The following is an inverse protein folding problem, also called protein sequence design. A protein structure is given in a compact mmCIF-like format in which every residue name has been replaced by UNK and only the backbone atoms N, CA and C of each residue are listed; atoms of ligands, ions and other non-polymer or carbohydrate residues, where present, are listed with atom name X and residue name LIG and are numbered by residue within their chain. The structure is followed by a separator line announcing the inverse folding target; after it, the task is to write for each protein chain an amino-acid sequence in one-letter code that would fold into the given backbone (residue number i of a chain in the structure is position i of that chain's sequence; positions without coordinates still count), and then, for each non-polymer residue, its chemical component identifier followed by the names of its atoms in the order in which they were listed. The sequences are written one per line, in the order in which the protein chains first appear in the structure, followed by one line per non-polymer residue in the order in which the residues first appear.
data_IF_128296455683
#
_entry.id   IF_128296455683
#
_cell.length_a   1.000
_cell.length_b   1.000
_cell.length_c   1.000
_cell.angle_alpha   90.00
_cell.angle_beta   90.00
_cell.angle_gamma   90.00
#
_symmetry.space_group_name_H-M   'P 1'
#
loop_
_entity.id
_entity.type
_entity.pdbx_description
1 polymer ?
#
# COMPACT_ATOMS: atom_id res chain seq x y z
N UNK A 1 43.66 21.41 16.85
CA UNK A 1 44.21 20.64 15.55
C UNK A 1 43.61 19.37 15.98
N UNK A 2 42.57 19.17 15.30
CA UNK A 2 41.54 19.15 14.57
C UNK A 2 40.10 19.16 15.17
N UNK A 3 39.27 20.06 14.14
CA UNK A 3 38.41 20.29 14.25
C UNK A 3 37.58 18.69 13.87
N UNK A 4 36.43 17.98 14.89
CA UNK A 4 35.62 17.25 14.64
C UNK A 4 34.47 17.85 12.88
N UNK A 5 34.47 17.66 12.01
CA UNK A 5 33.43 18.10 10.64
C UNK A 5 32.29 17.94 10.85
N UNK A 6 31.58 19.00 11.30
CA UNK A 6 30.19 19.16 11.27
C UNK A 6 29.74 18.57 10.10
N UNK A 7 29.42 17.51 10.13
CA UNK A 7 28.41 16.75 8.86
C UNK A 7 27.69 17.69 8.16
N UNK A 8 27.86 17.88 6.91
CA UNK A 8 27.24 19.00 6.43
C UNK A 8 25.49 18.66 6.24
N UNK A 9 24.59 19.92 6.16
CA UNK A 9 23.61 19.83 6.00
C UNK A 9 22.93 18.62 4.73
N UNK A 10 22.05 17.98 4.93
CA UNK A 10 21.28 17.29 4.15
C UNK A 10 21.24 18.13 2.87
N UNK A 11 21.97 18.25 1.80
CA UNK A 11 21.47 18.52 0.57
C UNK A 11 20.32 18.27 -0.02
N UNK A 12 19.19 18.58 -0.31
CA UNK A 12 17.51 18.55 -0.28
C UNK A 12 17.97 17.33 -1.66
N UNK A 13 17.60 15.94 -2.12
CA UNK A 13 17.85 15.16 -2.35
C UNK A 13 16.75 15.60 -3.76
N UNK A 14 16.58 15.36 -4.66
CA UNK A 14 15.52 15.47 -6.01
C UNK A 14 15.39 14.06 -6.30
N UNK A 15 13.49 14.07 -5.60
CA UNK A 15 13.43 12.75 -5.95
C UNK A 15 12.58 13.17 -7.28
N UNK A 16 12.57 12.47 -8.56
CA UNK A 16 12.15 12.61 -9.68
C UNK A 16 10.34 12.49 -9.40
N UNK A 17 9.91 13.33 -9.69
CA UNK A 17 8.04 12.68 -9.81
C UNK A 17 7.88 11.75 -11.29
N UNK A 18 7.45 10.67 -10.81
CA UNK A 18 6.91 9.68 -11.97
C UNK A 18 5.73 9.19 -12.16
N UNK A 19 5.29 8.92 -13.08
CA UNK A 19 3.54 8.35 -13.50
C UNK A 19 2.84 8.27 -12.62
N UNK A 20 3.08 7.74 -11.41
CA UNK A 20 2.35 7.38 -10.32
C UNK A 20 2.66 8.19 -8.61
N UNK A 21 3.17 8.91 -8.91
CA UNK A 21 3.65 9.93 -8.08
C UNK A 21 5.99 9.91 -7.72
N UNK A 22 5.73 10.36 -6.60
CA UNK A 22 7.28 9.90 -6.06
C UNK A 22 8.11 8.70 -6.46
N UNK A 23 9.16 8.73 -7.64
CA UNK A 23 9.62 7.54 -8.44
C UNK A 23 10.65 7.44 -6.93
N UNK A 24 10.17 6.19 -6.04
CA UNK A 24 11.40 6.12 -4.75
C UNK A 24 12.54 4.96 -4.99
N UNK A 25 13.81 5.39 -5.57
CA UNK A 25 14.72 4.60 -6.11
C UNK A 25 15.59 4.08 -4.97
N UNK A 26 15.77 4.38 -3.64
CA UNK A 26 16.55 3.89 -2.77
C UNK A 26 16.07 3.94 -1.65
N UNK A 27 16.37 2.96 -0.54
CA UNK A 27 16.12 2.97 0.70
C UNK A 27 16.26 4.52 1.60
N UNK A 28 16.84 5.26 1.49
CA UNK A 28 17.03 6.57 2.09
C UNK A 28 15.90 7.89 1.04
N UNK A 29 15.40 7.58 0.22
CA UNK A 29 14.07 8.01 -0.43
C UNK A 29 12.91 7.45 0.24
N UNK A 30 12.96 6.41 0.76
CA UNK A 30 11.96 5.93 1.37
C UNK A 30 11.87 6.08 2.88
N UNK A 31 13.13 6.26 3.29
CA UNK A 31 13.03 6.87 4.86
C UNK A 31 13.02 8.00 4.78
N UNK A 32 13.10 8.59 4.21
CA UNK A 32 12.87 10.64 4.29
C UNK A 32 11.14 10.70 3.86
N UNK A 33 10.36 9.59 2.71
CA UNK A 33 8.97 10.02 3.05
C UNK A 33 8.53 9.33 3.87
N UNK A 34 8.92 8.14 4.88
CA UNK A 34 8.29 7.31 5.91
C UNK A 34 8.30 8.38 7.25
N UNK A 35 9.61 9.32 7.13
CA UNK A 35 9.44 10.40 8.56
C UNK A 35 8.59 11.64 8.13
N UNK A 36 8.61 12.36 7.00
CA UNK A 36 7.77 13.20 6.74
C UNK A 36 6.11 12.24 6.17
N UNK A 37 5.69 11.32 6.25
CA UNK A 37 4.50 10.74 6.45
C UNK A 37 4.15 10.78 7.68
N UNK A 38 5.11 9.98 8.67
CA UNK A 38 4.88 9.81 10.51
C UNK A 38 4.66 11.06 10.95
N UNK A 39 5.95 12.28 10.65
CA UNK A 39 5.42 13.76 10.76
C UNK A 39 4.23 14.44 10.69
N UNK A 40 3.38 14.33 9.70
CA UNK A 40 2.23 14.59 9.05
C UNK A 40 0.80 14.29 9.95
N UNK A 41 1.34 12.96 9.87
CA UNK A 41 -0.04 12.13 11.09
C UNK A 41 -0.88 11.83 9.87
N UNK A 42 -0.67 11.69 8.83
CA UNK A 42 -1.16 11.07 7.32
C UNK A 42 -0.83 9.69 7.48
N UNK A 43 -1.46 8.73 8.74
CA UNK A 43 -0.78 7.71 8.17
C UNK A 43 -1.86 6.44 8.86
N UNK A 44 -1.84 5.11 8.15
CA UNK A 44 -3.01 4.26 8.58
C UNK A 44 -3.10 4.07 9.97
N UNK A 45 -4.12 3.75 10.93
CA UNK A 45 -4.23 2.75 11.84
C UNK A 45 -3.11 1.86 12.18
N UNK A 46 -2.38 1.73 13.24
CA UNK A 46 -1.24 0.66 13.28
C UNK A 46 -0.17 0.85 12.92
N UNK A 47 0.60 2.13 11.84
CA UNK A 47 2.16 2.48 11.79
C UNK A 47 1.98 3.76 12.42
N UNK A 48 2.52 3.00 14.39
CA UNK A 48 2.80 4.21 15.01
C UNK A 48 4.39 5.09 15.17
N UNK A 49 5.10 4.20 14.31
CA UNK A 49 6.56 4.67 14.16
C UNK A 49 6.98 4.92 12.40
N UNK A 50 7.81 5.79 12.24
CA UNK A 50 8.77 6.12 11.19
C UNK A 50 8.94 4.58 10.08
N UNK A 51 9.53 3.84 11.11
CA UNK A 51 10.04 2.70 10.70
C UNK A 51 8.53 1.75 10.42
N UNK A 52 7.73 1.38 11.20
CA UNK A 52 6.85 0.92 10.79
C UNK A 52 5.81 1.61 9.20
N UNK A 53 6.40 2.93 9.58
CA UNK A 53 6.00 3.52 7.73
C UNK A 53 6.78 2.98 6.68
N UNK A 54 8.29 2.82 6.64
CA UNK A 54 9.20 2.45 6.06
C UNK A 54 8.69 1.25 5.19
N UNK A 55 8.71 0.46 6.51
CA UNK A 55 8.02 -1.56 6.19
C UNK A 55 7.08 -1.17 5.17
N UNK A 56 5.90 -0.47 5.54
CA UNK A 56 4.56 -0.06 4.69
C UNK A 56 5.01 0.09 3.42
N UNK A 57 5.70 1.67 3.14
CA UNK A 57 5.99 1.90 2.11
C UNK A 57 6.72 0.69 1.01
N UNK A 58 7.64 -0.08 1.37
CA UNK A 58 8.14 -0.97 0.69
C UNK A 58 7.74 -1.89 0.49
N UNK A 59 6.73 -2.76 1.14
CA UNK A 59 5.60 -3.61 1.22
C UNK A 59 4.84 -3.29 0.06
N UNK A 60 4.29 -1.61 0.10
CA UNK A 60 3.30 -1.38 -1.32
C UNK A 60 4.04 -0.98 -2.21
N UNK A 61 5.25 -0.86 -2.71
CA UNK A 61 6.37 -0.95 -3.52
C UNK A 61 6.29 -2.22 -4.12
N UNK A 62 6.87 -3.30 -3.55
CA UNK A 62 6.80 -4.96 -4.15
C UNK A 62 5.67 -4.96 -4.74
N UNK A 63 4.52 -4.71 -4.26
CA UNK A 63 2.88 -4.95 -4.96
C UNK A 63 2.58 -4.27 -5.47
N UNK A 64 3.17 -3.46 -6.19
CA UNK A 64 3.47 -2.17 -7.69
C UNK A 64 2.26 -0.94 -7.13
N UNK A 65 1.88 -0.43 -5.47
CA UNK A 65 1.15 0.21 -5.35
C UNK A 65 2.36 1.83 -4.90
N UNK A 66 1.67 2.69 -5.25
CA UNK A 66 2.45 4.22 -4.97
C UNK A 66 2.70 4.20 -3.66
N UNK A 67 3.67 4.99 -3.14
CA UNK A 67 3.97 5.49 -1.64
C UNK A 67 2.38 5.91 -1.22
N UNK A 68 1.68 6.50 -1.47
CA UNK A 68 1.02 7.45 -0.94
C UNK A 68 -0.43 6.50 -0.89
N UNK A 69 -0.61 5.44 -1.56
CA UNK A 69 -1.67 4.35 -2.02
C UNK A 69 -1.42 3.12 -1.01
N UNK A 70 0.11 2.87 -0.92
CA UNK A 70 0.92 2.09 0.41
C UNK A 70 0.28 2.01 1.48
N UNK A 71 0.60 3.22 1.85
CA UNK A 71 0.64 3.86 3.27
C UNK A 71 -1.10 4.12 3.84
N UNK A 72 -2.27 4.51 2.58
CA UNK A 72 -3.11 4.48 3.13
C UNK A 72 -3.90 3.06 3.14
N UNK A 73 -3.35 1.60 1.96
CA UNK A 73 -4.39 0.55 1.91
C UNK A 73 -3.43 -0.57 2.60
N UNK A 74 -2.46 -0.12 3.43
CA UNK A 74 -1.73 -0.98 4.54
C UNK A 74 -1.92 -0.74 5.45
N UNK A 75 -2.25 -1.98 6.18
CA UNK A 75 -3.01 -2.00 7.99
C UNK A 75 -1.84 -3.40 8.32
N UNK A 76 -2.09 -3.10 9.49
CA UNK A 76 -1.11 -3.87 10.33
C UNK A 76 -2.31 -4.76 11.01
N UNK A 77 -2.59 -6.14 10.92
CA UNK A 77 -3.58 -6.92 11.68
C UNK A 77 -3.05 -8.28 12.73
N UNK A 78 -2.94 -8.36 13.30
CA UNK A 78 -2.30 -9.54 14.47
C UNK A 78 -0.49 -9.68 13.91
N UNK A 79 -0.29 -8.31 14.19
CA UNK A 79 1.24 -7.66 14.12
C UNK A 79 1.75 -8.38 12.12
N UNK A 80 0.89 -8.67 11.62
CA UNK A 80 1.26 -9.24 9.86
C UNK A 80 0.89 -7.79 9.52
N UNK A 81 1.75 -7.10 8.32
CA UNK A 81 1.66 -6.18 7.45
C UNK A 81 0.41 -7.12 6.04
N UNK A 82 -0.62 -6.32 5.91
CA UNK A 82 -2.02 -6.63 5.10
C UNK A 82 -2.64 -5.80 4.15
N UNK A 83 -2.69 -6.17 3.13
CA UNK A 83 -3.20 -5.03 2.20
C UNK A 83 -5.00 -5.05 2.56
N UNK A 84 -5.53 -4.19 2.31
CA UNK A 84 -6.65 -3.46 3.28
C UNK A 84 -7.87 -3.08 2.25
N UNK A 85 -8.94 -2.96 2.22
CA UNK A 85 -9.68 -2.47 1.38
C UNK A 85 -9.70 -2.93 -0.52
N UNK A 86 -10.42 -1.77 -1.11
CA UNK A 86 -10.30 -2.08 -2.12
C UNK A 86 -8.89 -2.28 -3.18
N UNK A 87 -8.26 -1.94 -2.13
CA UNK A 87 -6.51 -1.77 -2.85
C UNK A 87 -5.71 -3.09 -3.02
N UNK A 88 -6.45 -4.45 -2.32
CA UNK A 88 -6.32 -5.71 -2.46
C UNK A 88 -7.08 -6.68 -3.70
N UNK A 89 -7.99 -6.01 -4.07
CA UNK A 89 -8.76 -6.51 -5.37
C UNK A 89 -8.82 -5.55 -6.14
N UNK A 90 -7.80 -4.18 -6.19
CA UNK A 90 -7.29 -3.77 -7.66
C UNK A 90 -6.17 -4.06 -7.80
N UNK A 91 -5.13 -4.83 -6.59
CA UNK A 91 -4.07 -5.19 -7.32
C UNK A 91 -4.26 -6.62 -7.88
N UNK A 92 -5.32 -7.65 -7.63
CA UNK A 92 -5.92 -8.40 -8.33
C UNK A 92 -6.23 -8.45 -10.11
N UNK A 93 -6.65 -7.67 -9.78
CA UNK A 93 -7.56 -6.93 -11.06
C UNK A 93 -6.45 -6.35 -12.20
N UNK A 94 -5.52 -5.79 -11.44
CA UNK A 94 -4.15 -5.92 -12.25
C UNK A 94 -3.02 -6.45 -13.00
N UNK A 95 -3.64 -7.97 -12.37
CA UNK A 95 -2.93 -9.24 -12.56
C UNK A 95 -3.27 -9.61 -13.90
N UNK A 96 -1.78 -9.96 -14.76
CA UNK A 96 -2.55 -10.72 -16.26
C UNK A 96 -3.52 -11.78 -16.37
N UNK A 97 -3.45 -12.55 -14.70
CA UNK A 97 -3.94 -13.87 -14.48
C UNK A 97 -5.27 -13.60 -13.81
N UNK A 98 -5.88 -12.55 -13.42
CA UNK A 98 -7.14 -12.27 -13.43
C UNK A 98 -8.20 -12.24 -14.51
N UNK A 99 -9.54 -12.95 -14.19
CA UNK A 99 -10.72 -13.71 -14.94
C UNK A 99 -11.06 -12.54 -15.06
N UNK A 100 -11.34 -11.19 -15.91
CA UNK A 100 -12.05 -10.46 -15.73
C UNK A 100 -13.86 -11.05 -16.39
N UNK A 101 -13.62 -12.33 -16.90
CA UNK A 101 -15.30 -12.47 -17.41
C UNK A 101 -15.62 -13.40 -16.10
N UNK A 102 -15.23 -14.12 -15.02
CA UNK A 102 -15.69 -14.43 -14.17
C UNK A 102 -15.80 -13.81 -13.07
N UNK A 103 -15.24 -12.58 -12.96
CA UNK A 103 -15.76 -11.59 -11.98
C UNK A 103 -17.21 -10.67 -12.20
N UNK A 104 -17.58 -11.33 -10.68
CA UNK A 104 -19.03 -10.64 -10.64
C UNK A 104 -19.18 -10.18 -8.84
N UNK A 105 -19.55 -9.11 -8.55
CA UNK A 105 -20.26 -8.81 -6.85
C UNK A 105 -21.90 -8.66 -7.49
N UNK A 106 -22.22 -9.37 -6.56
CA UNK A 106 -24.39 -8.95 -6.35
C UNK A 106 -24.22 -9.18 -4.70
N UNK A 107 -25.33 -8.58 -4.39
CA UNK A 107 -25.81 -9.22 -3.07
C UNK A 107 -26.96 -10.40 -3.37
N UNK A 108 -27.32 -11.01 -1.93
CA UNK A 108 -28.75 -11.49 -2.06
C UNK A 108 -29.79 -11.32 -0.64
N UNK A 109 -30.39 -11.55 -0.84
CA UNK A 109 -31.64 -10.89 0.23
C UNK A 109 -31.88 -9.28 0.44
N UNK A 110 -32.85 -8.82 0.69
CA UNK A 110 -33.14 -7.52 1.31
C UNK A 110 -32.62 -7.01 2.14
N UNK A 111 -31.89 -5.81 2.03
CA UNK A 111 -31.26 -4.71 2.59
C UNK A 111 -31.95 -3.77 3.18
N UNK A 112 -32.25 -3.36 4.42
CA UNK A 112 -31.16 -3.89 5.62
C UNK A 112 -31.20 -4.99 6.41
N UNK A 113 -31.81 -5.73 6.04
CA UNK A 113 -32.29 -6.99 7.04
C UNK A 113 -31.19 -7.61 6.76
N UNK A 114 -31.52 -8.98 8.16
CA UNK A 114 -30.62 -9.63 8.79
C UNK A 114 -29.90 -10.91 7.50
N UNK A 115 -30.81 -11.23 6.50
CA UNK A 115 -30.83 -12.15 5.83
C UNK A 115 -29.70 -11.63 4.19
N UNK A 116 -29.38 -10.34 4.46
CA UNK A 116 -28.53 -9.73 3.32
C UNK A 116 -26.96 -10.35 3.61
N UNK A 117 -27.46 -10.85 2.36
CA UNK A 117 -25.58 -11.53 1.84
C UNK A 117 -25.37 -10.87 0.86
N UNK A 118 -23.51 -10.25 0.78
CA UNK A 118 -22.74 -9.77 -0.03
C UNK A 118 -21.86 -11.22 -0.94
N UNK A 119 -22.18 -10.95 -1.61
CA UNK A 119 -20.84 -11.82 -2.88
C UNK A 119 -20.30 -11.49 -3.72
N UNK A 120 -18.97 -11.76 -3.59
CA UNK A 120 -18.15 -11.48 -5.06
C UNK A 120 -17.23 -12.95 -5.09
N UNK A 121 -17.04 -13.01 -6.68
CA UNK A 121 -16.80 -14.11 -7.57
C UNK A 121 -15.96 -13.79 -7.64
N UNK A 122 -14.27 -14.32 -7.66
CA UNK A 122 -13.10 -14.30 -8.86
C UNK A 122 -12.56 -15.72 -8.97
N UNK A 123 -11.97 -15.47 -9.84
CA UNK A 123 -11.35 -16.47 -10.43
C UNK A 123 -10.04 -16.43 -11.35
N UNK A 124 -8.97 -17.32 -10.88
CA UNK A 124 -7.40 -16.95 -11.76
C UNK A 124 -8.17 -17.94 -13.10
N UNK A 125 -7.28 -17.12 -14.35
CA UNK A 125 -7.28 -17.89 -15.75
C UNK A 125 -6.78 -19.71 -15.57
N UNK A 126 -7.59 -20.75 -15.95
CA UNK A 126 -7.20 -21.99 -16.13
C UNK A 126 -7.55 -22.55 -14.64
N UNK A 127 -7.54 -21.50 -13.31
CA UNK A 127 -7.89 -22.56 -12.16
C UNK A 127 -9.49 -23.01 -12.53
N UNK A 128 -9.73 -24.64 -12.00
CA UNK A 128 -10.73 -25.44 -12.38
C UNK A 128 -11.66 -24.86 -11.49
N UNK A 129 -12.07 -24.05 -10.61
CA UNK A 129 -12.69 -23.81 -9.53
C UNK A 129 -12.48 -22.15 -9.34
N UNK A 130 -13.17 -20.83 -9.19
CA UNK A 130 -13.70 -20.02 -8.61
C UNK A 130 -13.34 -20.40 -7.07
#
# INVERSE_FOLDING_TARGET
MTEEQKTDATAMRHIPAGSRGLALQGREDFWLVANHIHKSGINAKGLPTPEAVFCALVFGSEVGLSAMQAVQNIAVINNRASLYGDALLGVCQGSAVFDHSAFAEWTEGAFPNDSFVAICKVQRIGASRP
#
